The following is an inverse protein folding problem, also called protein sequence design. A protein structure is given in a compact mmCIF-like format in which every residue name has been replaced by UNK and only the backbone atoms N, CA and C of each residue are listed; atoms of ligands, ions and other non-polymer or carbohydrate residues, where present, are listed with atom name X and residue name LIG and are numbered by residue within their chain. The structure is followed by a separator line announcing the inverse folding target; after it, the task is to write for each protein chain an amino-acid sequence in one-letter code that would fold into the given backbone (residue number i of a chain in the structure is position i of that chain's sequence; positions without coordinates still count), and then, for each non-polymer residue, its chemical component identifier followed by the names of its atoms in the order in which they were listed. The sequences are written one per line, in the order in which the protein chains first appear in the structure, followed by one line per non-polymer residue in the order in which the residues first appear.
data_IF_656407042306
#
_entry.id   IF_656407042306
#
_cell.length_a   1.000
_cell.length_b   1.000
_cell.length_c   1.000
_cell.angle_alpha   90.00
_cell.angle_beta   90.00
_cell.angle_gamma   90.00
#
_symmetry.space_group_name_H-M   'P 1'
#
loop_
_entity.id
_entity.type
_entity.pdbx_description
1 polymer ?
#
# COMPACT_ATOMS: atom_id res chain seq x y z
N UNK A 1 -4.45 17.77 -12.80
CA UNK A 1 -3.11 18.42 -12.12
C UNK A 1 -2.22 17.83 -11.63
N UNK A 2 -3.01 17.22 -10.20
CA UNK A 2 -2.07 16.21 -9.27
C UNK A 2 -0.73 15.82 -9.72
N UNK A 3 -0.74 15.28 -10.98
CA UNK A 3 0.80 14.56 -10.92
C UNK A 3 1.68 14.94 -11.35
N UNK A 4 1.45 16.16 -11.94
CA UNK A 4 2.53 17.14 -12.67
C UNK A 4 3.58 17.04 -11.49
N UNK A 5 3.87 18.12 -10.08
CA UNK A 5 4.65 17.89 -9.24
C UNK A 5 5.47 16.60 -8.99
N UNK A 6 4.99 15.98 -9.04
CA UNK A 6 5.91 14.90 -9.11
C UNK A 6 6.56 14.36 -9.64
N UNK A 7 5.90 14.23 -11.62
CA UNK A 7 6.55 13.67 -12.44
C UNK A 7 7.79 15.50 -12.92
N UNK A 8 8.20 16.35 -12.29
CA UNK A 8 9.02 17.58 -12.75
C UNK A 8 9.45 17.02 -11.69
N UNK A 9 9.44 16.69 -10.29
CA UNK A 9 10.58 16.29 -9.69
C UNK A 9 11.36 14.78 -9.94
N UNK A 10 10.55 13.81 -10.54
CA UNK A 10 11.07 12.90 -11.08
C UNK A 10 12.07 13.16 -12.24
N UNK A 11 11.46 14.40 -12.99
CA UNK A 11 12.64 14.71 -14.30
C UNK A 11 13.86 15.32 -13.18
N UNK A 12 13.44 16.12 -12.25
CA UNK A 12 14.80 17.31 -12.40
C UNK A 12 15.63 16.02 -11.38
N UNK A 13 15.39 14.67 -10.60
CA UNK A 13 15.72 14.40 -10.17
C UNK A 13 17.25 13.40 -10.71
N UNK A 14 16.94 13.33 -12.34
CA UNK A 14 17.75 12.55 -13.13
C UNK A 14 18.76 13.43 -13.76
N UNK A 15 18.12 14.51 -13.32
CA UNK A 15 19.17 16.07 -13.76
C UNK A 15 21.00 16.20 -12.43
N UNK A 16 20.09 15.65 -11.22
CA UNK A 16 20.82 16.06 -10.14
C UNK A 16 21.80 14.26 -9.45
N UNK A 17 20.94 13.47 -9.91
CA UNK A 17 21.11 12.23 -9.78
C UNK A 17 20.62 10.96 -10.96
N UNK A 18 21.58 10.87 -11.75
CA UNK A 18 21.51 10.28 -13.20
C UNK A 18 21.36 9.00 -12.90
N UNK A 19 21.91 8.71 -12.15
CA UNK A 19 21.70 6.99 -11.63
C UNK A 19 21.95 6.75 -10.02
N UNK A 20 21.72 5.59 -10.13
CA UNK A 20 22.24 5.04 -8.58
C UNK A 20 23.21 5.40 -7.85
N UNK A 21 23.99 5.01 -8.56
CA UNK A 21 25.50 4.99 -8.36
C UNK A 21 26.01 6.21 -7.48
N UNK A 22 24.67 7.94 -8.19
CA UNK A 22 25.22 9.03 -8.01
C UNK A 22 24.29 9.26 -6.48
N UNK A 23 23.89 8.53 -6.53
CA UNK A 23 22.49 8.07 -4.89
C UNK A 23 23.44 7.56 -3.95
N UNK A 24 24.17 6.41 -4.11
CA UNK A 24 25.16 5.92 -3.43
C UNK A 24 26.39 6.82 -3.02
N UNK A 25 26.86 7.33 -3.56
CA UNK A 25 28.06 8.44 -3.12
C UNK A 25 27.67 9.36 -2.35
N UNK A 26 26.50 10.30 -2.67
CA UNK A 26 26.09 11.21 -1.98
C UNK A 26 25.26 10.88 -0.95
N UNK A 27 25.20 9.58 -0.35
CA UNK A 27 24.61 8.60 0.86
C UNK A 27 25.35 7.89 1.19
N UNK A 28 26.47 7.60 1.35
CA UNK A 28 27.36 6.34 1.61
C UNK A 28 27.22 5.69 2.89
N UNK A 29 25.78 6.21 3.24
CA UNK A 29 25.46 5.77 4.99
C UNK A 29 24.35 4.47 4.84
N UNK A 30 23.48 4.24 3.29
CA UNK A 30 22.56 3.71 2.70
C UNK A 30 23.14 2.43 2.40
N UNK A 31 22.60 1.58 3.28
CA UNK A 31 22.61 -0.18 3.00
C UNK A 31 22.68 -0.49 1.30
N UNK A 32 23.23 -1.39 0.83
CA UNK A 32 23.44 -1.62 -0.85
C UNK A 32 22.17 -2.07 -1.03
N UNK A 33 21.21 -2.88 -0.16
CA UNK A 33 20.31 -3.82 -0.27
C UNK A 33 19.04 -2.67 -0.14
N UNK A 34 19.25 -1.64 -0.24
CA UNK A 34 17.64 -0.56 -0.03
C UNK A 34 18.43 0.44 -1.06
N UNK A 35 19.10 0.23 -1.73
CA UNK A 35 19.33 1.39 -2.88
C UNK A 35 18.90 1.28 -4.04
N UNK A 36 17.71 1.80 -4.61
CA UNK A 36 16.69 1.48 -5.46
C UNK A 36 16.36 2.80 -6.22
N UNK A 37 15.63 2.77 -7.39
CA UNK A 37 14.97 4.11 -7.99
C UNK A 37 13.98 5.16 -6.65
N UNK A 38 13.66 4.42 -6.04
CA UNK A 38 12.49 4.90 -5.16
C UNK A 38 13.28 6.31 -4.10
N UNK A 39 14.57 5.67 -3.95
CA UNK A 39 15.11 6.73 -3.11
C UNK A 39 15.68 8.28 -4.05
N UNK A 40 15.24 8.49 -5.10
CA UNK A 40 15.66 9.10 -5.60
C UNK A 40 14.59 10.78 -5.20
N UNK A 41 13.68 10.48 -4.98
CA UNK A 41 12.44 11.67 -4.05
C UNK A 41 12.77 12.08 -3.12
N UNK A 42 13.03 10.67 -1.99
CA UNK A 42 13.94 11.36 -0.60
C UNK A 42 15.50 12.07 -0.97
N UNK A 43 16.16 11.42 -1.68
CA UNK A 43 17.21 12.41 -2.12
C UNK A 43 17.03 13.58 -2.93
N UNK A 44 16.31 14.18 -3.41
CA UNK A 44 15.64 15.25 -3.66
C UNK A 44 15.33 16.30 -2.69
N UNK A 45 14.88 15.52 -1.51
CA UNK A 45 14.13 16.19 -0.24
C UNK A 45 15.33 17.22 0.03
N UNK A 46 16.72 16.51 0.41
CA UNK A 46 17.74 17.11 0.80
C UNK A 46 18.09 18.55 0.60
N UNK A 47 17.76 18.74 -0.67
CA UNK A 47 18.50 20.20 -1.42
C UNK A 47 17.48 21.16 -0.99
N UNK A 48 16.23 20.59 -0.52
CA UNK A 48 15.37 21.70 0.39
C UNK A 48 15.81 22.50 1.46
N UNK A 49 15.60 24.07 1.72
CA UNK A 49 16.23 24.64 2.65
C UNK A 49 15.29 23.94 4.38
N UNK A 50 15.77 24.27 4.90
CA UNK A 50 15.43 23.52 6.24
C UNK A 50 13.97 23.30 6.80
N UNK A 51 13.59 24.80 7.03
CA UNK A 51 12.00 25.34 6.99
C UNK A 51 11.25 24.48 6.06
N UNK A 52 11.23 24.44 4.99
CA UNK A 52 10.65 23.76 4.19
C UNK A 52 10.61 22.29 3.58
N UNK A 53 11.88 21.96 4.58
CA UNK A 53 11.90 20.16 4.54
C UNK A 53 10.94 19.68 5.58
N UNK A 54 10.95 20.37 6.97
CA UNK A 54 10.45 20.09 7.99
C UNK A 54 8.90 20.37 7.34
N UNK A 55 8.31 21.19 6.49
CA UNK A 55 6.91 21.36 6.05
C UNK A 55 6.94 20.28 5.28
N UNK A 56 7.24 19.45 4.45
CA UNK A 56 6.52 18.79 3.46
C UNK A 56 7.13 17.11 3.91
N UNK A 57 7.99 17.11 4.87
CA UNK A 57 8.02 16.18 6.06
C UNK A 57 6.80 15.82 6.85
N UNK A 58 6.56 16.88 7.53
CA UNK A 58 4.81 16.68 8.07
C UNK A 58 3.62 16.66 7.22
N UNK A 59 3.63 17.21 5.89
CA UNK A 59 2.51 16.81 4.94
C UNK A 59 2.70 15.02 4.59
N UNK A 60 4.29 14.79 4.39
CA UNK A 60 3.80 13.64 4.01
C UNK A 60 3.59 12.75 4.93
N UNK A 61 4.30 12.45 6.23
CA UNK A 61 4.11 11.95 7.84
C UNK A 61 2.16 12.15 7.62
N UNK A 62 1.88 13.25 7.90
CA UNK A 62 -0.06 13.66 7.71
C UNK A 62 -0.58 12.69 6.91
N UNK A 63 -0.09 12.88 5.35
CA UNK A 63 -1.06 11.76 4.08
C UNK A 63 -0.62 10.32 4.52
N UNK A 64 0.57 9.81 5.08
CA UNK A 64 0.74 8.48 5.23
C UNK A 64 0.21 7.81 6.66
N UNK A 65 -0.20 8.34 7.77
CA UNK A 65 -1.11 8.56 9.01
C UNK A 65 -2.78 8.96 8.06
N UNK A 66 -3.18 9.44 7.47
CA UNK A 66 -4.40 9.75 7.14
C UNK A 66 -5.15 8.17 6.07
N UNK A 67 -4.08 7.97 5.13
CA UNK A 67 -4.34 6.64 4.79
C UNK A 67 -4.33 5.32 5.31
N UNK A 68 -3.20 5.16 6.12
CA UNK A 68 -3.23 4.11 7.07
C UNK A 68 -4.43 4.06 8.02
N UNK A 69 -4.62 5.47 8.70
CA UNK A 69 -6.12 5.29 9.29
C UNK A 69 -7.34 4.27 8.29
N UNK A 70 -7.42 4.90 6.76
CA UNK A 70 -8.46 5.08 6.69
C UNK A 70 -8.21 3.35 6.31
N UNK A 71 -7.40 2.41 5.76
CA UNK A 71 -7.12 1.03 5.17
C UNK A 71 -7.87 0.54 6.58
N UNK A 72 -7.04 1.12 7.21
CA UNK A 72 -6.94 0.10 8.73
C UNK A 72 -8.61 0.13 9.45
N UNK A 73 -9.23 1.03 9.48
CA UNK A 73 -11.31 1.16 9.51
C UNK A 73 -11.55 0.02 8.69
N UNK A 74 -11.15 0.19 7.82
CA UNK A 74 -11.80 -0.94 6.29
C UNK A 74 -11.56 -1.83 6.56
N UNK A 75 -10.19 -2.51 6.95
CA UNK A 75 -10.26 -3.78 7.44
C UNK A 75 -11.25 -4.27 8.57
N UNK A 76 -10.35 -3.31 9.35
CA UNK A 76 -11.53 -3.32 10.97
C UNK A 76 -13.36 -3.90 10.25
N UNK A 77 -13.44 -3.07 9.94
CA UNK A 77 -14.98 -3.10 9.56
C UNK A 77 -15.39 -4.25 8.88
N UNK A 78 -14.26 -4.66 7.79
CA UNK A 78 -14.60 -5.91 6.57
C UNK A 78 -14.69 -7.19 7.80
N UNK A 79 -13.57 -7.48 8.89
CA UNK A 79 -13.52 -8.68 10.07
C UNK A 79 -14.80 -8.74 10.96
N UNK A 80 -15.59 -7.12 11.32
CA UNK A 80 -16.56 -7.03 12.66
C UNK A 80 -17.62 -7.58 11.72
N UNK A 81 -17.99 -6.57 10.53
CA UNK A 81 -19.25 -6.88 9.85
C UNK A 81 -19.46 -8.16 9.13
N UNK A 82 -17.94 -8.75 8.28
CA UNK A 82 -18.53 -9.65 7.39
C UNK A 82 -18.42 -11.21 7.87
N UNK A 83 -17.13 -11.04 8.93
CA UNK A 83 -16.20 -12.02 9.47
C UNK A 83 -17.32 -12.39 10.89
N UNK A 84 -17.38 -11.37 11.34
CA UNK A 84 -17.47 -11.51 12.99
C UNK A 84 -19.45 -11.79 13.57
N UNK A 85 -19.52 -11.31 12.92
CA UNK A 85 -20.93 -10.65 12.97
C UNK A 85 -22.04 -11.94 12.18
N UNK A 86 -21.05 -12.09 10.98
CA UNK A 86 -22.06 -13.39 10.51
C UNK A 86 -22.04 -14.59 10.51
N UNK A 87 -20.51 -14.80 11.11
CA UNK A 87 -20.15 -15.94 11.08
C UNK A 87 -20.13 -16.53 12.70
N UNK A 88 -19.57 -15.90 13.35
CA UNK A 88 -19.44 -15.89 15.22
C UNK A 88 -20.50 -15.98 15.92
N UNK A 89 -21.38 -14.27 15.93
CA UNK A 89 -22.40 -14.16 16.36
C UNK A 89 -22.46 -12.77 16.26
N UNK A 90 -24.43 -13.39 15.60
CA UNK A 90 -24.91 -12.78 14.64
C UNK A 90 -25.69 -11.64 15.87
N UNK A 91 -25.94 -12.15 17.02
CA UNK A 91 -26.47 -11.11 17.94
C UNK A 91 -25.75 -10.25 19.21
N UNK A 92 -24.37 -10.22 18.59
CA UNK A 92 -23.45 -8.99 19.36
C UNK A 92 -23.94 -7.87 19.44
N UNK A 93 -23.70 -7.40 20.75
CA UNK A 93 -23.94 -6.16 21.27
C UNK A 93 -22.88 -5.10 20.72
N UNK A 94 -23.22 -3.79 20.40
CA UNK A 94 -22.47 -2.39 19.90
C UNK A 94 -21.10 -2.40 20.28
N UNK A 95 -20.98 -3.05 22.23
CA UNK A 95 -19.87 -2.43 22.90
C UNK A 95 -18.83 -3.77 22.19
N UNK A 96 -19.65 -5.22 22.37
CA UNK A 96 -18.86 -5.94 21.41
C UNK A 96 -18.25 -5.95 20.32
N UNK A 97 -18.87 -4.98 19.37
CA UNK A 97 -18.24 -5.11 17.80
C UNK A 97 -17.48 -4.20 17.88
N UNK A 98 -17.48 -2.76 18.88
CA UNK A 98 -16.84 -1.63 18.80
C UNK A 98 -15.35 -2.75 19.66
N UNK A 99 -15.27 -3.29 20.81
CA UNK A 99 -14.20 -3.81 21.28
C UNK A 99 -13.05 -4.99 20.03
N UNK A 100 -13.89 -5.75 19.22
CA UNK A 100 -13.66 -6.47 18.56
C UNK A 100 -12.83 -5.93 16.84
N UNK A 101 -13.39 -4.62 16.44
CA UNK A 101 -13.14 -3.43 16.01
C UNK A 101 -12.00 -3.09 16.03
N UNK A 102 -11.86 -2.75 17.81
CA UNK A 102 -9.95 -2.38 18.13
C UNK A 102 -9.15 -3.04 18.06
N UNK A 103 -9.93 -4.31 18.77
CA UNK A 103 -8.74 -5.71 18.32
C UNK A 103 -8.26 -5.97 17.31
N UNK A 104 -9.26 -5.64 16.54
CA UNK A 104 -8.73 -6.13 14.49
C UNK A 104 -8.03 -5.09 14.43
N UNK A 105 -7.83 -4.15 14.45
CA UNK A 105 -6.89 -2.74 13.99
C UNK A 105 -5.69 -2.94 14.60
N UNK A 106 -6.01 -3.01 15.98
CA UNK A 106 -4.43 -3.62 16.54
C UNK A 106 -3.70 -4.96 15.56
N UNK A 107 -4.93 -5.89 15.21
CA UNK A 107 -4.06 -6.97 14.75
C UNK A 107 -3.48 -7.13 13.67
N UNK A 108 -4.49 -6.26 12.37
CA UNK A 108 -4.11 -5.73 11.45
C UNK A 108 -2.34 -4.46 10.68
N UNK A 109 -2.33 -3.36 12.19
CA UNK A 109 -1.30 -2.82 12.38
C UNK A 109 0.22 -3.85 12.66
N UNK A 110 -0.37 -4.74 13.37
CA UNK A 110 1.52 -5.69 13.30
C UNK A 110 1.02 -6.15 12.61
N UNK A 111 0.24 -6.74 11.77
CA UNK A 111 0.45 -7.91 11.07
C UNK A 111 1.11 -6.89 9.40
N UNK A 112 0.63 -5.78 9.39
CA UNK A 112 1.19 -4.77 8.15
C UNK A 112 2.74 -4.51 8.58
N UNK A 113 2.81 -4.22 9.74
CA UNK A 113 4.50 -4.03 10.16
C UNK A 113 5.21 -4.59 9.89
N UNK A 114 5.07 -6.41 10.14
CA UNK A 114 5.70 -7.49 9.99
C UNK A 114 6.10 -7.15 8.30
N UNK A 115 5.14 -7.01 7.45
CA UNK A 115 5.13 -7.80 6.11
C UNK A 115 5.96 -6.29 5.49
N UNK A 116 6.21 -5.12 6.27
CA UNK A 116 6.23 -4.26 5.91
C UNK A 116 7.84 -4.07 6.25
N UNK A 117 8.28 -5.54 6.98
CA UNK A 117 9.74 -5.80 7.79
C UNK A 117 10.66 -6.77 6.79
N UNK A 118 9.53 -7.56 6.27
CA UNK A 118 9.94 -8.39 5.56
C UNK A 118 10.33 -8.28 4.11
N UNK A 119 9.79 -7.04 3.24
CA UNK A 119 9.62 -6.18 2.20
C UNK A 119 10.83 -5.92 2.19
N UNK A 120 11.46 -5.69 0.99
CA UNK A 120 12.85 -5.17 0.80
C UNK A 120 12.81 -3.37 0.08
N UNK A 121 11.40 -3.38 -0.59
CA UNK A 121 11.50 -2.05 -1.71
C UNK A 121 9.53 -2.48 -1.73
N UNK A 122 9.07 -1.05 -2.20
CA UNK A 122 8.11 -1.14 -2.38
C UNK A 122 7.12 -1.43 -3.74
N UNK A 123 8.18 -1.44 -4.42
CA UNK A 123 7.85 -2.50 -5.95
C UNK A 123 7.82 -4.00 -5.41
N UNK A 124 8.10 -4.70 -4.56
CA UNK A 124 7.88 -6.22 -4.47
C UNK A 124 6.15 -6.01 -3.63
N UNK A 125 5.78 -4.63 -3.27
CA UNK A 125 4.64 -4.84 -2.77
C UNK A 125 3.24 -4.48 -3.67
N UNK A 126 4.19 -3.48 -4.43
CA UNK A 126 3.24 -3.51 -6.07
C UNK A 126 3.27 -5.17 -6.90
N UNK A 127 4.11 -5.33 -6.93
CA UNK A 127 3.75 -6.72 -7.41
C UNK A 127 3.06 -7.84 -6.94
N UNK A 128 2.54 -7.99 -5.82
CA UNK A 128 1.86 -8.66 -4.63
C UNK A 128 0.44 -8.18 -4.97
N UNK A 129 0.31 -6.64 -5.09
CA UNK A 129 -1.09 -6.12 -5.18
C UNK A 129 -1.33 -6.60 -6.89
N UNK A 130 -0.17 -6.30 -7.96
CA UNK A 130 -0.50 -6.85 -9.10
C UNK A 130 -1.13 -7.85 -9.43
N UNK A 131 -0.20 -8.97 -8.79
CA UNK A 131 -0.72 -10.46 -8.59
C UNK A 131 -2.15 -10.92 -8.73
N UNK A 132 -2.70 -10.59 -7.47
CA UNK A 132 -3.82 -11.00 -7.10
C UNK A 132 -5.19 -9.63 -7.77
N UNK A 133 -4.56 -8.32 -8.21
CA UNK A 133 -5.40 -7.79 -9.19
C UNK A 133 -5.72 -8.03 -10.13
N UNK A 134 -4.61 -8.15 -11.08
CA UNK A 134 -4.63 -8.97 -12.57
C UNK A 134 -5.99 -9.64 -12.70
N UNK A 135 -6.17 -10.85 -12.04
CA UNK A 135 -7.12 -11.47 -12.34
C UNK A 135 -9.15 -11.03 -11.94
N UNK A 136 -8.73 -10.04 -10.94
CA UNK A 136 -9.86 -9.06 -10.82
C UNK A 136 -10.78 -8.13 -11.55
N UNK A 137 -9.79 -7.67 -12.28
CA UNK A 137 -9.75 -6.70 -13.64
C UNK A 137 -10.34 -6.92 -14.55
N UNK A 138 -10.52 -7.97 -15.31
CA UNK A 138 -11.78 -8.73 -16.45
C UNK A 138 -12.78 -9.67 -15.69
N UNK A 139 -13.10 -9.46 -14.45
CA UNK A 139 -13.97 -10.01 -13.46
C UNK A 139 -15.20 -8.45 -14.23
N UNK A 140 -14.51 -7.60 -13.22
CA UNK A 140 -15.07 -6.10 -13.56
C UNK A 140 -15.54 -5.79 -14.39
N UNK A 141 -15.28 -6.26 -15.90
CA UNK A 141 -15.56 -5.51 -16.61
C UNK A 141 -16.62 -6.78 -17.22
N UNK A 142 -16.27 -8.01 -16.99
CA UNK A 142 -17.40 -9.23 -17.42
C UNK A 142 -18.52 -9.07 -16.52
N UNK A 143 -18.38 -8.91 -15.99
CA UNK A 143 -19.65 -8.13 -14.67
C UNK A 143 -20.49 -7.41 -15.48
N UNK A 144 -20.38 -6.46 -16.38
CA UNK A 144 -21.24 -5.35 -17.22
C UNK A 144 -21.99 -6.15 -17.91
N UNK A 145 -21.59 -6.75 -18.60
CA UNK A 145 -21.87 -8.05 -20.28
C UNK A 145 -22.19 -9.58 -19.77
N UNK A 146 -21.82 -9.79 -18.45
CA UNK A 146 -22.26 -11.50 -18.75
C UNK A 146 -23.15 -11.55 -17.20
N UNK A 147 -24.42 -11.86 -17.46
CA UNK A 147 -25.05 -12.52 -16.04
C UNK A 147 -24.90 -13.24 -14.71
N UNK A 148 -23.67 -14.28 -15.34
CA UNK A 148 -23.53 -15.06 -14.41
C UNK A 148 -22.24 -14.92 -13.66
N UNK A 149 -21.95 -13.66 -13.79
CA UNK A 149 -20.57 -13.24 -12.91
C UNK A 149 -21.20 -13.06 -11.70
N UNK A 150 -20.27 -13.25 -10.61
CA UNK A 150 -20.94 -13.74 -9.22
C UNK A 150 -19.68 -13.48 -8.35
N UNK A 151 -19.65 -13.58 -7.12
CA UNK A 151 -18.61 -13.18 -5.83
C UNK A 151 -17.60 -14.17 -6.22
N UNK A 152 -18.29 -15.53 -5.98
CA UNK A 152 -17.76 -16.77 -6.58
C UNK A 152 -16.74 -16.96 -7.92
N UNK A 153 -16.97 -16.09 -8.53
CA UNK A 153 -16.11 -15.55 -10.36
C UNK A 153 -14.67 -14.78 -9.92
N UNK A 154 -15.12 -13.96 -8.86
CA UNK A 154 -14.32 -12.77 -8.58
C UNK A 154 -13.21 -13.59 -7.49
N UNK A 155 -13.19 -14.55 -6.51
CA UNK A 155 -12.48 -15.49 -5.53
C UNK A 155 -12.01 -16.08 -6.78
N UNK A 156 -12.19 -16.89 -7.90
CA UNK A 156 -11.94 -17.88 -7.84
C UNK A 156 -10.61 -17.18 -9.61
N UNK A 157 -10.81 -15.56 -9.85
CA UNK A 157 -10.21 -15.04 -10.39
C UNK A 157 -9.06 -14.62 -9.42
N UNK A 158 -9.29 -13.94 -8.92
CA UNK A 158 -7.45 -13.28 -7.70
C UNK A 158 -7.29 -14.70 -7.10
N UNK A 159 -7.49 -16.17 -6.57
CA UNK A 159 -7.14 -17.12 -6.19
C UNK A 159 -6.10 -17.99 -7.63
N UNK A 160 -7.05 -18.02 -8.74
CA UNK A 160 -6.03 -18.50 -10.17
C UNK A 160 -5.29 -17.36 -10.54
N UNK A 161 -5.23 -15.86 -10.29
CA UNK A 161 -4.01 -15.04 -10.49
C UNK A 161 -3.08 -15.22 -9.97
N UNK A 162 -3.35 -15.14 -8.88
CA UNK A 162 -2.43 -15.80 -7.29
C UNK A 162 -1.30 -16.71 -7.72
N UNK A 163 -2.02 -17.61 -8.17
CA UNK A 163 -0.88 -18.95 -8.52
C UNK A 163 -0.52 -19.07 -9.55
N UNK A 164 -0.92 -18.50 -10.47
CA UNK A 164 -0.19 -18.53 -11.78
C UNK A 164 1.00 -17.49 -11.52
N UNK A 165 0.68 -16.23 -10.85
CA UNK A 165 1.56 -15.30 -10.91
C UNK A 165 3.04 -15.72 -9.87
N UNK A 166 2.71 -16.92 -9.27
CA UNK A 166 3.73 -17.57 -8.19
C UNK A 166 4.59 -18.43 -9.20
N UNK A 167 4.02 -19.22 -10.12
CA UNK A 167 4.44 -20.64 -10.68
C UNK A 167 5.52 -20.11 -12.11
#
# INVERSE_FOLDING_TARGET
LRPWPWIIVALASLVVFPDIQSISQAFPNIAEDKLGQDLAYPAMLTLLPKGLLGLVLASLVSAFMSTISTHLNWGSSYVVNDFYLQLINKNASQKELVNVGRISVVILMILSSIIAILLTNAYQLFDIILMFGAGTGSIFILRWFWWRINAWSEIAAMLSSGIISIA
#
